data_IF_011572493429
#
_entry.id   IF_011572493429
#
_cell.length_a   1.000
_cell.length_b   1.000
_cell.length_c   1.000
_cell.angle_alpha   90.00
_cell.angle_beta   90.00
_cell.angle_gamma   90.00
#
_symmetry.space_group_name_H-M   'P 1'
#
loop_
_entity.id
_entity.type
_entity.pdbx_description
1 polymer ?
#
# COMPACT_ATOMS: atom_id res chain seq x y z
N UNK A 1 -16.67 -8.05 7.45
CA UNK A 1 -15.28 -6.99 7.40
C UNK A 1 -15.29 -5.60 7.72
N UNK A 2 -14.53 -5.07 7.79
CA UNK A 2 -14.51 -3.48 8.44
C UNK A 2 -13.93 -3.10 7.23
N UNK A 3 -14.15 -2.05 6.70
CA UNK A 3 -12.98 -0.70 5.78
C UNK A 3 -13.01 0.50 6.34
N UNK A 4 -12.37 1.22 6.65
CA UNK A 4 -12.36 2.82 5.92
C UNK A 4 -13.50 3.75 5.25
N UNK A 5 -14.27 4.15 5.63
CA UNK A 5 -14.83 5.13 4.93
C UNK A 5 -14.22 5.96 4.11
N UNK A 6 -14.03 6.08 2.85
CA UNK A 6 -14.08 6.69 1.30
C UNK A 6 -15.25 8.02 1.44
N UNK A 7 -14.70 9.18 1.59
CA UNK A 7 -15.75 10.23 1.34
C UNK A 7 -14.95 10.94 0.40
N UNK A 8 -15.86 11.29 -0.87
CA UNK A 8 -15.34 12.38 -1.93
C UNK A 8 -16.42 13.24 -1.86
N UNK A 9 -15.43 14.72 -1.57
CA UNK A 9 -15.88 16.44 -1.97
C UNK A 9 -15.52 16.99 -2.84
N UNK A 10 -15.74 17.11 -3.72
CA UNK A 10 -15.19 18.33 -4.85
C UNK A 10 -14.17 17.46 -5.51
N UNK A 11 -14.45 16.35 -5.92
CA UNK A 11 -13.47 15.48 -6.63
C UNK A 11 -12.25 15.32 -5.58
N UNK A 12 -11.98 15.73 -4.46
CA UNK A 12 -11.10 14.64 -3.46
C UNK A 12 -11.66 13.53 -2.66
N UNK A 13 -11.07 12.30 -2.59
CA UNK A 13 -11.54 11.65 -2.06
C UNK A 13 -10.48 11.13 -0.72
N UNK A 14 -11.27 11.31 0.94
CA UNK A 14 -10.02 11.35 1.91
C UNK A 14 -10.83 10.02 2.55
N UNK A 15 -9.80 9.34 3.03
CA UNK A 15 -9.86 8.06 3.37
C UNK A 15 -10.63 8.56 4.78
N UNK A 16 -11.70 8.26 5.70
CA UNK A 16 -11.57 8.33 7.09
C UNK A 16 -10.84 7.03 7.75
N UNK A 17 -10.57 7.57 9.28
CA UNK A 17 -10.14 6.98 10.34
C UNK A 17 -11.53 6.01 10.91
N UNK A 18 -11.36 4.71 11.39
CA UNK A 18 -12.11 3.75 11.50
C UNK A 18 -12.71 4.05 13.05
N UNK A 19 -13.96 4.42 13.38
CA UNK A 19 -14.10 5.07 14.82
C UNK A 19 -14.67 3.97 15.30
N UNK A 20 -14.83 3.95 16.68
CA UNK A 20 -15.24 3.53 17.52
C UNK A 20 -16.15 2.54 18.16
N UNK A 21 -17.21 3.10 17.02
CA UNK A 21 -18.38 2.84 17.23
C UNK A 21 -18.58 1.18 15.88
N UNK A 22 -18.49 1.46 14.71
CA UNK A 22 -17.90 0.43 13.93
C UNK A 22 -17.54 -0.76 14.97
N UNK A 23 -16.30 -0.56 15.51
CA UNK A 23 -15.61 -1.65 16.31
C UNK A 23 -16.67 -2.34 17.62
N UNK A 24 -17.09 -1.38 18.06
CA UNK A 24 -18.18 -1.52 19.20
C UNK A 24 -19.04 -2.84 18.47
N UNK A 25 -19.93 -2.48 17.22
CA UNK A 25 -21.33 -3.18 16.35
C UNK A 25 -20.26 -4.57 16.38
N UNK A 26 -19.24 -4.59 15.96
CA UNK A 26 -18.63 -5.53 15.46
C UNK A 26 -18.61 -6.50 16.21
N UNK A 27 -18.32 -6.01 16.93
CA UNK A 27 -17.44 -7.04 18.84
C UNK A 27 -18.56 -7.77 19.31
N UNK A 28 -19.89 -6.48 19.39
CA UNK A 28 -21.38 -7.74 19.87
C UNK A 28 -21.75 -8.51 18.50
N UNK A 29 -21.78 -8.44 16.93
CA UNK A 29 -21.39 -9.35 16.33
C UNK A 29 -20.61 -10.42 16.43
N UNK A 30 -19.51 -10.62 16.92
CA UNK A 30 -18.53 -11.37 17.24
C UNK A 30 -18.50 -12.28 18.57
N UNK A 31 -18.95 -11.73 19.67
CA UNK A 31 -19.68 -12.23 20.99
C UNK A 31 -20.82 -13.54 20.73
N UNK A 32 -21.39 -13.28 19.61
CA UNK A 32 -22.95 -14.33 19.60
C UNK A 32 -22.26 -15.48 19.14
N UNK A 33 -23.27 -16.82 19.35
CA UNK A 33 -22.72 -17.64 18.68
C UNK A 33 -22.88 -17.69 16.82
N UNK A 34 -22.20 -18.84 16.32
CA UNK A 34 -21.45 -18.76 15.33
C UNK A 34 -23.02 -19.51 14.59
N UNK A 35 -23.86 -18.71 13.71
CA UNK A 35 -24.94 -19.98 13.37
C UNK A 35 -24.04 -20.57 12.17
N UNK A 36 -23.94 -22.02 12.07
CA UNK A 36 -23.77 -22.71 11.14
C UNK A 36 -22.09 -23.21 11.16
N UNK A 37 -21.40 -22.59 11.95
CA UNK A 37 -19.74 -22.83 11.25
C UNK A 37 -18.96 -22.71 12.87
N UNK A 38 -17.39 -22.93 13.13
CA UNK A 38 -17.07 -23.17 14.52
C UNK A 38 -16.48 -22.23 14.48
N UNK A 39 -16.17 -20.78 13.55
CA UNK A 39 -15.63 -19.65 13.89
C UNK A 39 -16.37 -18.43 13.27
N UNK A 40 -16.48 -17.43 13.92
CA UNK A 40 -16.58 -16.10 13.82
C UNK A 40 -15.64 -15.39 13.42
N UNK A 41 -14.98 -14.59 12.40
CA UNK A 41 -14.33 -13.67 11.56
C UNK A 41 -14.56 -12.30 11.57
N UNK A 42 -13.81 -11.29 12.43
CA UNK A 42 -13.50 -10.07 12.44
C UNK A 42 -12.37 -9.97 11.36
N UNK A 43 -12.39 -9.06 10.11
CA UNK A 43 -11.79 -8.94 9.54
C UNK A 43 -11.86 -6.91 9.19
N UNK A 44 -10.52 -6.39 9.71
CA UNK A 44 -10.29 -5.15 9.76
C UNK A 44 -9.22 -4.86 8.99
N UNK A 45 -9.95 -4.46 7.63
CA UNK A 45 -8.63 -3.53 6.04
C UNK A 45 -8.10 -2.57 7.18
N UNK A 46 -6.84 -1.82 6.99
CA UNK A 46 -6.37 -1.04 7.14
C UNK A 46 -6.52 -0.43 8.37
N UNK A 47 -5.79 -1.51 9.22
CA UNK A 47 -6.30 -1.39 10.99
C UNK A 47 -5.21 -0.34 11.43
N UNK A 48 -3.92 0.46 11.06
CA UNK A 48 -3.61 1.34 10.66
C UNK A 48 -4.41 2.85 11.01
N UNK A 49 -5.40 2.86 10.64
CA UNK A 49 -6.61 3.82 10.65
C UNK A 49 -8.13 3.63 11.39
N UNK A 50 -7.53 2.86 12.45
CA UNK A 50 -8.07 2.61 13.86
C UNK A 50 -7.99 3.65 14.62
N UNK A 51 -8.60 4.63 14.66
CA UNK A 51 -8.98 5.87 16.10
C UNK A 51 -8.08 4.81 17.30
N UNK A 52 -7.15 6.16 18.23
CA UNK A 52 -6.99 5.37 19.72
C UNK A 52 -8.33 4.59 20.37
N UNK A 53 -9.06 5.36 20.38
CA UNK A 53 -10.23 4.76 20.98
C UNK A 53 -10.94 4.00 20.60
N UNK A 54 -10.51 3.29 19.25
CA UNK A 54 -11.10 2.51 18.74
C UNK A 54 -10.11 1.15 18.69
N UNK A 55 -8.90 1.12 18.74
CA UNK A 55 -7.70 0.52 19.39
C UNK A 55 -8.28 0.18 20.80
N UNK A 56 -7.97 0.95 21.55
CA UNK A 56 -8.79 0.60 23.10
C UNK A 56 -9.59 -0.26 23.33
N UNK A 57 -11.10 -0.19 22.65
CA UNK A 57 -12.25 -0.93 22.23
C UNK A 57 -11.93 -2.72 22.11
N UNK A 58 -10.66 -2.53 20.91
CA UNK A 58 -10.31 -4.14 20.91
C UNK A 58 -9.63 -4.83 22.27
N UNK A 59 -9.19 -4.67 23.15
CA UNK A 59 -8.44 -4.89 24.35
C UNK A 59 -8.88 -5.93 25.11
N UNK A 60 -10.02 -5.41 25.27
CA UNK A 60 -11.00 -6.50 26.37
C UNK A 60 -11.23 -7.85 25.56
N UNK A 61 -11.70 -7.69 24.13
CA UNK A 61 -11.90 -8.90 23.45
C UNK A 61 -10.66 -9.45 22.80
N UNK A 62 -9.16 -8.73 22.98
CA UNK A 62 -8.16 -9.67 22.83
C UNK A 62 -7.37 -9.70 23.98
N UNK A 63 -8.22 -9.82 25.25
CA UNK A 63 -7.48 -10.48 26.40
C UNK A 63 -8.23 -11.70 26.65
N UNK A 64 -9.83 -11.87 26.01
CA UNK A 64 -10.51 -12.76 26.54
C UNK A 64 -11.62 -12.78 25.86
N UNK A 65 -10.97 -13.45 24.44
CA UNK A 65 -11.65 -13.70 23.31
C UNK A 65 -12.50 -14.98 23.37
N UNK A 66 -13.70 -14.85 22.70
CA UNK A 66 -14.64 -15.79 22.78
C UNK A 66 -13.91 -17.03 21.92
N UNK A 67 -14.42 -18.46 22.44
CA UNK A 67 -13.98 -19.28 22.00
C UNK A 67 -14.06 -19.50 20.38
N UNK A 68 -14.72 -19.42 19.72
CA UNK A 68 -15.41 -19.27 18.34
C UNK A 68 -15.18 -17.61 17.93
N UNK A 69 -14.19 -16.97 18.36
CA UNK A 69 -14.12 -15.91 17.85
C UNK A 69 -12.33 -15.98 17.03
N UNK A 70 -12.58 -14.87 16.08
CA UNK A 70 -10.84 -14.89 15.14
C UNK A 70 -11.47 -13.19 14.91
N UNK A 71 -10.15 -12.89 15.43
CA UNK A 71 -9.68 -11.39 14.96
C UNK A 71 -8.63 -11.10 14.01
N UNK A 72 -8.90 -10.35 12.88
CA UNK A 72 -7.67 -10.16 12.02
C UNK A 72 -7.34 -8.75 11.37
N UNK A 73 -5.98 -8.27 11.89
CA UNK A 73 -6.02 -6.77 11.52
C UNK A 73 -4.77 -6.85 10.39
N UNK A 74 -5.44 -6.20 9.41
CA UNK A 74 -4.34 -6.39 8.43
C UNK A 74 -3.82 -4.44 8.30
N UNK A 75 -2.82 -4.32 8.19
CA UNK A 75 -1.81 -3.03 7.85
C UNK A 75 -0.87 -3.23 7.70
N UNK A 76 -0.24 -1.99 6.87
CA UNK A 76 0.95 -1.98 6.33
C UNK A 76 1.68 -1.31 7.10
N UNK A 77 1.69 -0.25 7.93
CA UNK A 77 2.13 0.82 8.72
C UNK A 77 1.86 0.24 10.45
N UNK A 78 2.51 -0.70 10.72
CA UNK A 78 2.49 -1.01 11.78
C UNK A 78 2.89 -0.22 13.17
N UNK A 79 3.45 0.92 13.00
CA UNK A 79 4.08 1.69 14.17
C UNK A 79 2.61 2.52 14.54
N UNK A 80 1.76 2.90 13.30
CA UNK A 80 0.29 3.04 13.92
C UNK A 80 -0.96 2.37 15.18
N UNK A 81 -0.13 0.63 15.15
CA UNK A 81 -0.95 0.30 15.82
C UNK A 81 -0.22 0.11 17.79
N UNK A 82 -1.51 0.59 18.68
CA UNK A 82 -1.11 0.72 19.93
C UNK A 82 -0.16 -0.51 20.46
N UNK A 83 0.94 -0.75 21.11
CA UNK A 83 1.85 -1.33 21.64
C UNK A 83 1.25 -2.48 22.20
N UNK A 84 -0.11 -1.40 23.21
CA UNK A 84 -1.02 -2.94 24.10
C UNK A 84 -1.80 -3.94 23.20
N UNK A 85 -1.94 -3.01 22.01
CA UNK A 85 -2.89 -4.27 21.03
C UNK A 85 -1.86 -5.03 20.05
N UNK A 86 -0.60 -5.07 19.89
CA UNK A 86 0.19 -5.88 19.36
C UNK A 86 0.82 -7.16 20.44
N UNK A 87 0.96 -6.78 21.69
CA UNK A 87 1.27 -7.30 22.54
C UNK A 87 0.42 -8.68 22.66
N UNK A 88 -0.73 -8.67 22.29
CA UNK A 88 -1.78 -9.44 22.81
C UNK A 88 -2.22 -10.21 21.12
N UNK A 89 -1.63 -9.89 20.37
CA UNK A 89 -1.86 -10.29 19.15
C UNK A 89 -0.23 -11.01 18.56
N UNK A 90 -0.51 -12.27 17.60
CA UNK A 90 -0.19 -13.11 16.88
C UNK A 90 0.06 -12.28 15.63
N UNK A 91 1.76 -11.97 15.51
CA UNK A 91 1.99 -10.95 14.34
C UNK A 91 2.26 -12.06 13.00
N UNK A 92 2.05 -11.99 12.11
CA UNK A 92 2.46 -12.19 11.16
C UNK A 92 2.69 -11.73 9.60
N UNK A 93 4.25 -11.23 9.24
CA UNK A 93 4.88 -10.72 8.09
C UNK A 93 4.45 -11.62 6.84
N UNK A 94 4.44 -10.43 5.80
CA UNK A 94 3.32 -10.34 4.85
C UNK A 94 5.27 -9.94 3.86
N UNK A 95 5.68 -10.80 3.35
CA UNK A 95 7.45 -9.71 2.45
C UNK A 95 6.96 -10.41 1.21
N UNK A 96 7.94 -9.82 0.55
CA UNK A 96 8.07 -9.54 -0.99
C UNK A 96 8.53 -10.77 -1.59
N UNK A 97 7.18 -11.45 -2.35
CA UNK A 97 7.43 -12.60 -3.20
C UNK A 97 8.75 -12.32 -3.94
N UNK A 98 9.68 -13.22 -4.37
CA UNK A 98 10.81 -13.23 -4.75
C UNK A 98 10.26 -13.44 -6.66
N UNK A 99 10.73 -12.49 -7.38
CA UNK A 99 10.36 -12.25 -8.99
C UNK A 99 10.20 -13.61 -9.59
N UNK A 100 11.01 -14.69 -9.48
CA UNK A 100 11.32 -16.05 -10.03
C UNK A 100 10.12 -17.16 -9.87
N UNK A 101 9.61 -16.81 -8.49
CA UNK A 101 8.21 -17.60 -7.91
C UNK A 101 7.13 -17.29 -8.54
N UNK A 102 6.81 -15.51 -8.36
CA UNK A 102 6.23 -15.01 -8.99
C UNK A 102 6.02 -15.47 -10.60
N UNK A 103 7.04 -15.16 -11.40
CA UNK A 103 7.40 -15.46 -12.51
C UNK A 103 6.35 -17.05 -13.31
N UNK A 104 7.09 -18.23 -12.21
CA UNK A 104 6.08 -19.50 -12.08
C UNK A 104 4.95 -19.62 -11.96
N UNK A 105 4.74 -18.62 -11.10
CA UNK A 105 3.29 -18.79 -10.53
C UNK A 105 1.78 -18.27 -11.86
N UNK A 106 2.81 -17.33 -12.33
CA UNK A 106 1.91 -15.82 -13.07
C UNK A 106 2.50 -15.45 -14.42
N UNK A 107 3.41 -16.18 -14.89
CA UNK A 107 4.28 -16.09 -15.89
C UNK A 107 3.76 -17.33 -17.27
N UNK A 108 2.38 -17.70 -17.38
CA UNK A 108 1.28 -17.72 -18.58
C UNK A 108 1.33 -16.69 -19.39
N UNK A 109 0.90 -17.04 -20.72
CA UNK A 109 0.56 -16.23 -21.87
C UNK A 109 -0.41 -15.19 -21.73
N UNK A 110 -1.46 -15.71 -20.62
CA UNK A 110 -2.08 -14.30 -20.60
C UNK A 110 -1.44 -13.36 -19.53
N UNK A 111 -0.79 -13.62 -18.87
CA UNK A 111 0.03 -12.51 -18.39
C UNK A 111 0.77 -11.95 -18.59
N UNK A 112 1.41 -12.13 -20.28
CA UNK A 112 2.89 -11.76 -20.85
C UNK A 112 3.07 -9.91 -20.96
N UNK A 113 1.51 -9.78 -20.79
CA UNK A 113 1.82 -7.79 -21.17
C UNK A 113 2.56 -7.06 -19.98
N UNK A 114 1.35 -7.70 -18.61
CA UNK A 114 1.14 -7.27 -17.61
C UNK A 114 2.06 -7.57 -16.53
N UNK A 115 2.56 -8.94 -16.64
CA UNK A 115 3.04 -9.83 -15.27
C UNK A 115 4.89 -9.08 -15.31
N UNK A 116 5.45 -9.04 -16.25
CA UNK A 116 7.09 -8.81 -15.72
C UNK A 116 6.83 -7.72 -15.42
N UNK A 117 6.36 -6.84 -15.27
CA UNK A 117 6.10 -5.68 -14.74
C UNK A 117 6.03 -5.54 -13.23
N UNK A 118 5.01 -5.99 -13.37
CA UNK A 118 4.67 -6.59 -11.74
C UNK A 118 5.28 -7.36 -10.61
N UNK A 119 5.83 -8.46 -11.60
CA UNK A 119 6.73 -9.26 -10.76
C UNK A 119 8.45 -8.38 -10.29
N UNK A 120 8.37 -7.43 -10.82
CA UNK A 120 9.72 -6.67 -10.08
C UNK A 120 9.09 -5.67 -8.74
N UNK A 121 7.86 -6.19 -8.54
CA UNK A 121 7.19 -5.30 -6.81
C UNK A 121 7.57 -6.49 -6.03
N UNK A 122 6.99 -7.83 -6.35
CA UNK A 122 7.19 -8.77 -5.21
C UNK A 122 5.66 -8.88 -4.95
N UNK A 123 4.67 -8.64 -5.24
CA UNK A 123 3.35 -8.41 -4.18
C UNK A 123 2.21 -9.26 -5.70
N UNK A 124 2.14 -10.09 -4.78
CA UNK A 124 1.00 -11.23 -5.90
C UNK A 124 0.04 -10.78 -5.98
N UNK A 125 -0.91 -9.97 -5.02
CA UNK A 125 -2.11 -9.35 -5.07
C UNK A 125 -2.05 -8.07 -5.77
N UNK A 126 -1.69 -7.39 -6.41
CA UNK A 126 -1.25 -6.45 -7.86
C UNK A 126 -1.38 -7.51 -9.03
N UNK A 127 -0.62 -8.49 -8.60
CA UNK A 127 -0.55 -9.20 -10.25
C UNK A 127 -1.97 -9.67 -11.00
N UNK A 128 -2.64 -10.44 -9.73
CA UNK A 128 -4.22 -10.91 -9.48
C UNK A 128 -5.25 -10.01 -9.88
N UNK A 129 -4.91 -8.70 -9.01
CA UNK A 129 -5.80 -7.87 -9.69
C UNK A 129 -5.36 -7.05 -10.65
N UNK A 130 -4.64 -6.63 -11.48
CA UNK A 130 -3.92 -6.53 -12.50
C UNK A 130 -4.82 -7.30 -14.11
N UNK A 131 -4.29 -8.99 -13.87
CA UNK A 131 -4.99 -9.89 -14.27
C UNK A 131 -6.79 -10.40 -14.30
N UNK A 132 -7.20 -9.86 -12.73
CA UNK A 132 -8.68 -9.77 -13.03
C UNK A 132 -8.90 -8.89 -14.17
N UNK A 133 -8.87 -7.73 -13.68
CA UNK A 133 -9.30 -6.48 -14.75
C UNK A 133 -8.00 -5.14 -15.12
N UNK A 134 -7.63 -6.28 -16.33
CA UNK A 134 -6.24 -4.91 -16.96
C UNK A 134 -7.21 -3.00 -17.18
N UNK A 135 -8.43 -3.29 -17.00
CA UNK A 135 -8.62 -1.66 -17.63
C UNK A 135 -8.32 -0.57 -16.41
N UNK A 136 -8.87 -1.25 -14.92
CA UNK A 136 -8.60 -0.82 -14.23
C UNK A 136 -7.49 -0.45 -13.55
N UNK A 137 -6.37 -1.30 -13.82
CA UNK A 137 -4.80 -0.90 -13.87
C UNK A 137 -4.18 -0.12 -14.81
N UNK A 138 -4.67 0.22 -15.84
CA UNK A 138 -3.82 0.76 -17.41
C UNK A 138 -3.38 2.22 -16.84
N UNK A 139 -4.06 2.93 -15.95
CA UNK A 139 -3.28 4.34 -15.20
C UNK A 139 -2.05 3.92 -14.47
N UNK A 140 -1.97 2.80 -13.70
CA UNK A 140 -1.35 2.94 -12.75
C UNK A 140 0.13 2.11 -13.40
N UNK A 141 0.29 1.24 -14.28
CA UNK A 141 0.39 1.16 -15.03
C UNK A 141 1.21 1.78 -16.34
N UNK A 142 0.55 3.27 -16.61
CA UNK A 142 1.35 3.82 -17.72
C UNK A 142 2.31 4.83 -16.67
N UNK A 143 1.34 5.34 -15.19
CA UNK A 143 2.70 5.87 -14.45
C UNK A 143 4.08 5.30 -13.88
N UNK A 144 3.53 3.97 -13.42
CA UNK A 144 5.07 3.12 -13.42
C UNK A 144 6.02 3.18 -14.03
N UNK A 145 5.04 2.84 -15.13
CA UNK A 145 6.26 2.31 -16.78
C UNK A 145 6.99 3.60 -16.67
N UNK A 146 6.53 4.50 -16.33
CA UNK A 146 7.48 6.24 -16.85
C UNK A 146 8.29 6.20 -15.47
N UNK A 147 7.94 6.09 -14.32
CA UNK A 147 8.93 6.08 -13.18
C UNK A 147 9.90 5.17 -14.13
N UNK A 148 9.86 4.14 -14.21
CA UNK A 148 10.78 3.04 -14.12
C UNK A 148 11.91 3.25 -15.14
N UNK A 149 10.93 4.38 -16.50
CA UNK A 149 11.89 4.72 -17.57
C UNK A 149 12.81 6.22 -17.17
N UNK A 150 12.58 6.92 -16.18
CA UNK A 150 12.67 8.20 -15.35
C UNK A 150 14.21 8.91 -16.12
N UNK A 151 15.18 7.53 -15.83
CA UNK A 151 16.46 8.35 -16.24
C UNK A 151 15.84 8.18 -18.42
N UNK A 152 15.12 7.91 -18.78
CA UNK A 152 15.01 8.26 -20.32
C UNK A 152 13.89 8.91 -20.72
N UNK A 153 13.77 9.72 -19.89
CA UNK A 153 12.65 10.97 -20.05
C UNK A 153 13.07 11.55 -20.28
N UNK A 154 13.01 12.74 -21.61
CA UNK A 154 12.73 14.26 -21.69
C UNK A 154 12.22 15.13 -20.38
N UNK A 155 12.45 16.18 -20.54
CA UNK A 155 12.07 16.98 -19.71
C UNK A 155 10.87 17.25 -19.28
N UNK A 156 10.18 17.48 -21.02
CA UNK A 156 8.76 17.53 -20.61
C UNK A 156 7.90 16.62 -20.75
N UNK A 157 8.34 15.08 -20.62
CA UNK A 157 7.80 14.12 -20.15
C UNK A 157 7.71 13.93 -18.68
N UNK A 158 8.67 14.34 -17.79
CA UNK A 158 8.78 14.05 -16.65
C UNK A 158 7.65 15.18 -15.85
N UNK A 159 7.91 16.29 -16.29
CA UNK A 159 7.02 17.57 -16.36
C UNK A 159 5.11 16.63 -16.43
N UNK A 160 5.22 16.30 -17.48
CA UNK A 160 3.79 15.94 -17.83
C UNK A 160 3.52 14.31 -17.04
N UNK A 161 4.39 13.86 -16.81
CA UNK A 161 4.45 12.73 -15.76
C UNK A 161 3.76 12.87 -14.31
N UNK A 162 4.63 13.89 -13.71
CA UNK A 162 3.93 15.11 -12.60
C UNK A 162 2.99 15.36 -12.20
N UNK A 163 2.59 16.10 -13.61
CA UNK A 163 0.64 16.41 -13.69
C UNK A 163 0.38 15.30 -13.56
N UNK A 164 0.16 14.43 -14.33
CA UNK A 164 -0.66 12.95 -14.58
C UNK A 164 -0.97 12.18 -13.11
N UNK A 165 0.53 12.62 -12.09
CA UNK A 165 0.39 11.67 -11.13
C UNK A 165 -0.17 12.68 -9.95
N UNK A 166 -0.19 13.82 -10.41
CA UNK A 166 -0.81 15.00 -9.40
C UNK A 166 -2.10 14.81 -8.89
N UNK A 167 -2.87 14.54 -9.72
CA UNK A 167 -4.01 14.65 -10.18
C UNK A 167 -5.25 13.68 -8.87
N UNK A 168 -4.21 12.49 -8.34
CA UNK A 168 -4.70 11.95 -7.01
C UNK A 168 -3.50 11.56 -6.30
N UNK A 169 -3.39 12.23 -4.94
CA UNK A 169 -2.48 12.20 -3.90
C UNK A 169 -2.04 11.39 -3.50
N UNK A 170 -3.36 10.27 -3.26
CA UNK A 170 -3.22 8.66 -2.69
C UNK A 170 -3.11 7.97 -3.31
N UNK A 171 -3.12 7.78 -4.62
CA UNK A 171 -2.64 7.40 -5.87
C UNK A 171 -1.42 7.68 -5.73
N UNK A 172 -0.52 8.45 -6.13
CA UNK A 172 0.46 8.44 -6.06
C UNK A 172 1.48 8.45 -4.77
N UNK A 173 0.71 8.57 -3.56
CA UNK A 173 1.95 7.58 -2.63
C UNK A 173 2.12 6.22 -2.59
N UNK A 174 0.73 5.83 -3.23
CA UNK A 174 0.98 4.23 -3.41
C UNK A 174 1.86 4.05 -4.59
N UNK A 175 2.00 4.34 -5.53
CA UNK A 175 3.12 4.60 -6.80
C UNK A 175 4.50 4.66 -6.76
N UNK A 176 4.87 5.88 -5.40
CA UNK A 176 5.90 5.81 -5.27
C UNK A 176 6.43 4.96 -3.93
N UNK A 177 5.69 4.33 -2.85
CA UNK A 177 5.87 2.97 -2.43
C UNK A 177 6.18 1.89 -3.25
N UNK A 178 5.47 1.71 -4.07
CA UNK A 178 5.46 0.60 -5.26
C UNK A 178 6.88 0.92 -6.18
N UNK A 179 7.58 1.77 -6.14
CA UNK A 179 8.57 2.25 -7.08
C UNK A 179 9.87 1.86 -6.31
N UNK A 180 9.70 1.92 -4.85
CA UNK A 180 10.90 1.79 -4.11
C UNK A 180 11.37 0.54 -4.16
N UNK A 181 10.46 -0.32 -3.81
CA UNK A 181 11.29 -2.05 -4.18
C UNK A 181 11.68 -2.17 -5.08
N UNK A 182 11.37 -1.90 -6.15
CA UNK A 182 11.58 -1.92 -7.57
C UNK A 182 12.75 -1.60 -7.68
N UNK A 183 13.25 -0.31 -7.56
CA UNK A 183 14.32 0.83 -7.35
C UNK A 183 15.19 -0.22 -6.70
N UNK A 184 15.12 -0.62 -5.50
CA UNK A 184 15.67 -1.52 -4.81
C UNK A 184 16.58 -2.27 -6.08
N UNK A 185 15.45 -3.16 -6.10
CA UNK A 185 15.65 -4.87 -6.79
C UNK A 185 16.78 -3.97 -8.33
N UNK A 186 16.71 -3.10 -8.51
CA UNK A 186 17.57 -2.41 -9.41
C UNK A 186 18.46 -2.33 -9.24
N UNK A 187 18.44 -1.41 -8.31
CA UNK A 187 20.34 -1.59 -7.59
C UNK A 187 21.11 -2.47 -7.17
N UNK A 188 20.65 -3.19 -7.18
CA UNK A 188 21.75 -5.02 -7.08
C UNK A 188 21.91 -5.34 -8.18
N UNK A 189 21.53 -4.70 -9.04
CA UNK A 189 22.40 -5.42 -10.27
C UNK A 189 23.58 -4.56 -10.93
N UNK A 190 23.49 -3.62 -10.25
CA UNK A 190 24.57 -2.07 -10.54
C UNK A 190 26.07 -2.55 -9.66
N UNK A 191 26.83 -2.61 -10.39
CA UNK A 191 28.26 -2.71 -9.84
C UNK A 191 28.96 -1.43 -9.81
N UNK A 192 28.52 -0.35 -10.37
CA UNK A 192 29.27 1.06 -10.77
C UNK A 192 28.96 1.85 -9.70
N UNK A 193 30.18 2.24 -8.66
CA UNK A 193 30.08 3.34 -7.27
C UNK A 193 29.01 4.50 -7.62
N UNK A 194 29.04 4.82 -8.94
CA UNK A 194 28.43 6.34 -9.28
C UNK A 194 26.98 6.46 -9.23
N UNK A 195 26.70 5.36 -10.14
CA UNK A 195 24.97 5.05 -10.61
C UNK A 195 24.61 4.48 -8.91
N UNK A 196 25.32 3.40 -7.76
CA UNK A 196 25.16 3.32 -6.74
C UNK A 196 24.49 5.10 -5.57
N UNK A 197 25.37 5.58 -5.53
CA UNK A 197 25.35 7.31 -4.61
C UNK A 197 23.70 7.77 -5.65
N UNK A 198 24.00 8.07 -6.80
CA UNK A 198 22.56 8.41 -7.38
C UNK A 198 21.47 7.68 -7.18
N UNK A 199 21.53 6.72 -6.89
CA UNK A 199 20.23 5.65 -6.72
C UNK A 199 19.97 6.03 -5.09
N UNK A 200 20.83 5.72 -4.05
CA UNK A 200 20.36 6.43 -2.66
C UNK A 200 20.00 7.71 -2.53
N UNK A 201 20.67 8.77 -3.10
CA UNK A 201 19.63 10.10 -2.89
C UNK A 201 18.68 10.15 -3.93
N UNK A 202 18.10 9.58 -4.96
CA UNK A 202 16.94 9.49 -5.69
C UNK A 202 15.95 8.67 -4.39
N UNK A 203 16.00 7.52 -3.75
CA UNK A 203 15.72 6.50 -2.89
C UNK A 203 15.45 7.87 -1.14
N UNK A 204 16.36 8.45 -1.10
CA UNK A 204 15.80 9.66 0.17
C UNK A 204 14.95 10.60 -0.54
N UNK A 205 15.00 11.14 -1.50
CA UNK A 205 14.21 12.25 -2.17
C UNK A 205 12.96 11.65 -2.38
N UNK A 206 12.59 10.46 -2.79
CA UNK A 206 11.22 9.40 -2.95
C UNK A 206 10.82 9.56 -1.16
N UNK A 207 11.46 8.87 -0.02
CA UNK A 207 11.23 8.82 1.68
C UNK A 207 10.76 10.29 1.53
N UNK A 208 11.61 11.52 1.19
CA UNK A 208 11.23 12.57 1.65
C UNK A 208 9.71 13.15 1.08
N UNK A 209 9.83 12.89 -0.23
CA UNK A 209 8.71 13.62 -0.81
C UNK A 209 7.73 12.45 0.13
N UNK A 210 7.13 11.36 0.18
CA UNK A 210 6.41 10.71 0.90
C UNK A 210 6.16 10.96 2.10
N UNK A 211 6.76 11.23 2.78
CA UNK A 211 6.72 11.94 4.26
C UNK A 211 5.89 13.22 3.94
N UNK A 212 6.27 14.36 3.11
CA UNK A 212 5.59 15.45 2.76
C UNK A 212 4.13 15.10 2.16
N UNK A 213 4.24 14.38 1.53
CA UNK A 213 2.76 14.09 1.09
C UNK A 213 1.71 13.31 2.32
N UNK A 214 2.28 12.65 2.84
CA UNK A 214 1.80 11.76 4.23
C UNK A 214 1.08 13.24 5.50
N UNK A 215 2.00 13.95 5.69
CA UNK A 215 1.87 14.51 6.67
C UNK A 215 1.25 16.17 6.44
N UNK A 216 1.70 16.38 5.12
CA UNK A 216 1.21 18.08 4.97
C UNK A 216 0.05 18.23 3.97
N UNK A 217 -0.31 19.24 3.79
CA UNK A 217 -1.07 19.28 2.90
C UNK A 217 -0.62 20.74 1.55
N UNK A 218 0.80 19.85 1.92
CA UNK A 218 1.54 20.70 0.52
C UNK A 218 1.16 20.18 -1.24
N UNK A 219 1.62 21.12 -2.42
CA UNK A 219 0.95 21.26 -3.70
C UNK A 219 2.05 19.64 -4.13
N UNK A 220 0.95 18.46 -3.93
CA UNK A 220 1.70 17.27 -4.93
C UNK A 220 2.07 17.57 -6.14
N UNK A 221 1.76 18.73 -7.31
CA UNK A 221 2.32 18.70 -8.17
C UNK A 221 3.94 19.43 -8.01
N UNK A 222 4.01 20.13 -7.38
CA UNK A 222 5.16 21.04 -7.02
C UNK A 222 6.50 19.91 -6.36
N UNK A 223 5.67 19.30 -5.51
CA UNK A 223 6.74 17.88 -4.87
C UNK A 223 7.67 16.86 -5.67
N UNK A 224 6.29 16.23 -6.39
CA UNK A 224 6.60 15.68 -8.13
C UNK A 224 7.54 16.44 -8.80
N UNK A 225 7.48 17.83 -9.30
CA UNK A 225 8.60 18.03 -10.32
C UNK A 225 9.40 18.19 -9.38
N UNK A 226 9.89 18.81 -8.28
CA UNK A 226 11.05 18.61 -7.71
C UNK A 226 11.55 17.26 -7.65
N UNK A 227 10.96 15.84 -7.14
CA UNK A 227 11.34 14.68 -7.11
C UNK A 227 12.01 14.35 -8.75
N UNK A 228 10.97 14.33 -9.76
CA UNK A 228 11.60 13.62 -11.21
C UNK A 228 12.32 14.99 -12.54
N UNK A 229 12.60 15.74 -11.62
CA UNK A 229 13.77 16.72 -12.59
C UNK A 229 15.26 16.47 -11.47
N UNK A 230 15.28 15.84 -10.72
CA UNK A 230 16.32 15.79 -9.70
C UNK A 230 17.01 14.42 -9.91
N UNK A 231 16.70 13.41 -11.00
CA UNK A 231 16.99 12.48 -11.37
C UNK A 231 17.82 12.57 -12.64
#
# INVERSE_FOLDING_TARGET
VIRPLEVTKRGVTKVKNIPSESIREALSFLSQFPAGGKFRVLLIEDAHRLSETAQNVLLKTLEEPASSAVIILVTHEKGSILPTVLSRIKQVRFGFVPQEVLAREFGNEEASDIAPFFFSLGRPGMIFSALRDPAAFSVERELLGGLFRLSTLTLSERLLLAEKMAVHTERTVRLLEWWLPGLYQQSRQRTDRKQMIRFFELFEEIEATLRLLKTTQSNTRLLLEKLLLSV
#
